data_IF_543886388500
#
_entry.id   IF_543886388500
#
_cell.length_a   1.000
_cell.length_b   1.000
_cell.length_c   1.000
_cell.angle_alpha   90.00
_cell.angle_beta   90.00
_cell.angle_gamma   90.00
#
_symmetry.space_group_name_H-M   'P 1'
#
loop_
_entity.id
_entity.type
_entity.pdbx_description
1 polymer ?
#
# COMPACT_ATOMS: atom_id res chain seq x y z
N UNK A 1 6.47 -15.79 -11.07
CA UNK A 1 5.04 -15.90 -11.90
C UNK A 1 4.36 -15.67 -10.53
N UNK A 2 3.58 -14.30 -10.79
CA UNK A 2 2.85 -13.20 -9.76
C UNK A 2 1.46 -14.35 -9.57
N UNK A 3 0.96 -14.81 -8.41
CA UNK A 3 -0.47 -14.90 -8.79
C UNK A 3 -1.42 -13.95 -8.24
N UNK A 4 -2.30 -13.81 -9.80
CA UNK A 4 -3.45 -12.94 -9.31
C UNK A 4 -4.51 -14.31 -9.68
N UNK A 5 -4.35 -14.64 -7.97
CA UNK A 5 -5.61 -15.49 -7.75
C UNK A 5 -5.62 -15.38 -6.33
N UNK A 6 -7.15 -14.98 -6.14
CA UNK A 6 -7.83 -14.96 -4.84
C UNK A 6 -8.02 -15.95 -4.31
N UNK A 7 -7.87 -15.67 -3.12
CA UNK A 7 -7.57 -16.93 -2.22
C UNK A 7 -9.44 -17.87 -2.10
N UNK A 8 -10.33 -17.55 -2.79
CA UNK A 8 -11.52 -17.73 -2.95
C UNK A 8 -12.56 -17.13 -3.98
N UNK A 9 -13.27 -17.38 -4.68
CA UNK A 9 -13.97 -16.95 -5.83
C UNK A 9 -14.84 -15.95 -5.01
N UNK A 10 -15.42 -16.06 -4.04
CA UNK A 10 -16.34 -15.58 -3.10
C UNK A 10 -15.85 -14.13 -3.20
N UNK A 11 -14.56 -13.77 -2.57
CA UNK A 11 -13.68 -12.39 -2.31
C UNK A 11 -14.49 -11.40 -3.07
N UNK A 12 -14.41 -10.46 -1.76
CA UNK A 12 -15.12 -9.08 -1.78
C UNK A 12 -14.07 -8.30 -1.85
N UNK A 13 -14.16 -7.15 -2.67
CA UNK A 13 -13.31 -5.59 -2.49
C UNK A 13 -14.39 -4.54 -2.35
N UNK A 14 -14.02 -3.67 -0.74
CA UNK A 14 -15.12 -2.14 -1.43
C UNK A 14 -14.63 -1.90 -2.37
N UNK A 15 -15.82 -1.10 -2.73
CA UNK A 15 -15.92 -0.53 -4.54
C UNK A 15 -15.00 0.38 -4.05
N UNK A 16 -15.13 1.69 -3.11
CA UNK A 16 -14.21 2.77 -3.00
C UNK A 16 -12.38 2.43 -3.34
N UNK A 17 -12.10 0.84 -2.27
CA UNK A 17 -10.93 0.54 -3.02
C UNK A 17 -10.25 0.61 -4.20
N UNK A 18 -11.27 -0.92 -4.85
CA UNK A 18 -11.46 -1.03 -6.30
C UNK A 18 -11.47 -0.05 -6.96
N UNK A 19 -12.20 1.19 -7.06
CA UNK A 19 -12.51 2.45 -7.63
C UNK A 19 -11.01 3.18 -8.29
N UNK A 20 -10.38 3.40 -6.51
CA UNK A 20 -8.95 4.35 -6.83
C UNK A 20 -8.38 2.98 -7.85
N UNK A 21 -8.18 2.19 -7.57
CA UNK A 21 -7.07 1.19 -8.32
C UNK A 21 -7.34 1.90 -9.60
N UNK A 22 -8.31 1.78 -10.22
CA UNK A 22 -9.16 1.30 -11.30
C UNK A 22 -8.83 3.24 -12.40
N UNK A 23 -9.20 4.59 -11.40
CA UNK A 23 -8.77 5.68 -11.27
C UNK A 23 -7.67 5.86 -11.68
N UNK A 24 -6.54 5.69 -10.75
CA UNK A 24 -5.04 5.10 -10.88
C UNK A 24 -4.68 4.55 -12.12
N UNK A 25 -5.66 3.69 -13.03
CA UNK A 25 -5.09 3.09 -14.19
C UNK A 25 -4.43 4.52 -15.31
N UNK A 26 -3.71 3.70 -16.28
CA UNK A 26 -3.36 4.88 -17.80
C UNK A 26 -4.44 4.97 -18.40
N UNK A 27 -4.60 6.46 -19.03
CA UNK A 27 -5.61 6.26 -20.03
C UNK A 27 -5.98 5.03 -21.09
N UNK A 28 -4.74 4.45 -21.24
CA UNK A 28 -4.99 3.47 -22.67
C UNK A 28 -5.28 2.05 -22.35
N UNK A 29 -5.71 2.03 -20.41
CA UNK A 29 -5.81 0.62 -20.09
C UNK A 29 -7.41 1.14 -19.78
N UNK A 30 -8.04 2.11 -19.77
CA UNK A 30 -9.10 2.48 -19.48
C UNK A 30 -10.37 1.31 -20.62
N UNK A 31 -9.99 0.97 -21.45
CA UNK A 31 -11.01 0.14 -22.57
C UNK A 31 -10.96 -1.29 -21.96
N UNK A 32 -9.92 -1.44 -20.66
CA UNK A 32 -10.01 -2.89 -20.19
C UNK A 32 -11.20 -3.11 -19.20
N UNK A 33 -11.36 -2.14 -18.86
CA UNK A 33 -12.58 -1.80 -17.51
C UNK A 33 -13.96 -2.28 -17.90
N UNK A 34 -14.33 -1.81 -19.51
CA UNK A 34 -15.68 -2.22 -20.20
C UNK A 34 -15.78 -3.52 -20.37
N UNK A 35 -14.41 -4.10 -21.05
CA UNK A 35 -14.40 -5.32 -21.33
C UNK A 35 -14.19 -6.60 -20.23
N UNK A 36 -14.00 -6.26 -19.23
CA UNK A 36 -14.07 -6.83 -17.91
C UNK A 36 -15.85 -6.56 -16.97
N UNK A 37 -16.52 -5.97 -18.12
CA UNK A 37 -17.16 -5.61 -16.93
C UNK A 37 -17.60 -4.54 -15.72
N UNK A 38 -16.51 -4.01 -15.64
CA UNK A 38 -15.92 -3.34 -14.32
C UNK A 38 -16.44 -1.71 -14.06
N UNK A 39 -17.61 -1.67 -14.48
CA UNK A 39 -18.62 -0.38 -14.11
C UNK A 39 -18.71 -0.51 -12.94
N UNK A 40 -18.48 0.65 -12.47
CA UNK A 40 -18.91 0.97 -10.90
C UNK A 40 -20.71 0.69 -10.96
N UNK A 41 -21.68 0.94 -11.71
CA UNK A 41 -22.85 1.06 -11.74
C UNK A 41 -23.56 -0.48 -11.51
N UNK A 42 -22.27 -1.49 -11.68
CA UNK A 42 -22.45 -3.12 -11.96
C UNK A 42 -22.28 -3.77 -10.45
N UNK A 43 -21.98 -2.99 -9.37
CA UNK A 43 -20.72 -3.50 -8.04
C UNK A 43 -21.33 -2.25 -7.39
N UNK A 44 -22.40 -1.87 -6.55
CA UNK A 44 -22.54 -1.42 -5.20
C UNK A 44 -22.70 -1.89 -4.66
N UNK A 45 -21.14 -0.71 -4.31
CA UNK A 45 -20.29 -1.24 -2.49
C UNK A 45 -19.35 -1.83 -2.77
N UNK A 46 -19.56 -3.78 -3.74
CA UNK A 46 -18.73 -4.38 -3.27
C UNK A 46 -17.91 -4.84 -4.81
N UNK A 47 -17.04 -5.00 -5.17
CA UNK A 47 -16.37 -5.92 -6.49
C UNK A 47 -15.85 -7.13 -6.02
N UNK A 48 -16.15 -8.03 -6.89
CA UNK A 48 -15.32 -9.30 -6.68
C UNK A 48 -13.61 -9.16 -7.05
N UNK A 49 -13.22 -9.88 -6.26
CA UNK A 49 -11.40 -9.53 -6.13
C UNK A 49 -10.95 -9.86 -6.94
N UNK A 50 -11.21 -10.91 -7.90
CA UNK A 50 -10.97 -11.63 -8.73
C UNK A 50 -11.21 -11.10 -10.15
N UNK A 51 -12.34 -10.48 -10.07
CA UNK A 51 -12.63 -9.63 -11.46
C UNK A 51 -11.13 -7.99 -11.00
N UNK A 52 -10.86 -7.72 -10.47
CA UNK A 52 -9.80 -6.44 -10.13
C UNK A 52 -8.78 -7.01 -10.46
N UNK A 53 -8.27 -8.81 -10.07
CA UNK A 53 -7.27 -9.12 -10.06
C UNK A 53 -6.41 -9.45 -11.27
N UNK A 54 -8.03 -9.65 -12.42
CA UNK A 54 -7.82 -10.02 -13.49
C UNK A 54 -7.46 -8.87 -14.72
N UNK A 55 -8.08 -7.26 -14.62
CA UNK A 55 -7.83 -5.79 -14.68
C UNK A 55 -6.16 -6.05 -14.63
N UNK A 56 -5.91 -6.46 -13.25
CA UNK A 56 -4.42 -5.68 -13.04
C UNK A 56 -3.49 -6.76 -13.34
N UNK A 57 -3.63 -7.90 -13.87
CA UNK A 57 -2.97 -9.05 -14.77
C UNK A 57 -3.12 -8.71 -16.01
N UNK A 58 -4.17 -7.95 -16.77
CA UNK A 58 -4.39 -7.31 -18.24
C UNK A 58 -3.37 -6.00 -18.32
N UNK A 59 -3.54 -5.40 -17.29
CA UNK A 59 -2.54 -4.22 -17.32
C UNK A 59 -1.19 -4.61 -17.24
N UNK A 60 -0.49 -5.78 -16.21
CA UNK A 60 0.89 -6.05 -16.17
C UNK A 60 1.26 -6.83 -17.63
N UNK A 61 -0.04 -7.64 -18.10
CA UNK A 61 1.04 -8.12 -20.03
C UNK A 61 0.73 -7.34 -20.59
N UNK A 62 0.29 -6.39 -20.85
CA UNK A 62 0.26 -4.95 -21.53
C UNK A 62 1.34 -4.01 -21.89
N UNK A 63 1.96 -4.13 -20.72
CA UNK A 63 3.38 -3.67 -20.61
C UNK A 63 4.58 -4.33 -21.05
N UNK A 64 5.05 -4.08 -22.46
CA UNK A 64 5.87 -4.33 -22.67
C UNK A 64 7.01 -3.40 -22.23
N UNK A 65 7.73 -3.48 -21.23
CA UNK A 65 8.89 -2.33 -20.88
C UNK A 65 8.87 -2.06 -19.67
N UNK A 66 7.69 -1.35 -19.05
CA UNK A 66 7.47 -0.55 -18.23
C UNK A 66 7.00 -0.99 -16.48
N UNK A 67 8.26 -1.72 -16.01
CA UNK A 67 7.85 -2.46 -14.88
C UNK A 67 7.21 -0.81 -13.22
N UNK A 68 7.71 0.41 -14.04
CA UNK A 68 7.11 1.30 -12.99
C UNK A 68 5.83 1.70 -13.00
N UNK A 69 4.73 0.75 -13.62
CA UNK A 69 3.62 1.67 -13.57
C UNK A 69 2.65 0.53 -12.10
N UNK A 70 2.94 -0.35 -11.68
CA UNK A 70 2.25 -1.16 -10.76
C UNK A 70 2.87 -0.70 -9.34
N UNK A 71 4.15 -0.37 -9.14
CA UNK A 71 4.66 0.73 -8.48
C UNK A 71 4.08 1.92 -8.73
N UNK A 72 3.68 2.85 -9.62
CA UNK A 72 2.88 3.86 -9.62
C UNK A 72 1.86 4.06 -9.00
N UNK A 73 0.75 3.15 -9.66
CA UNK A 73 -0.34 2.58 -8.77
C UNK A 73 -0.41 2.61 -7.28
N UNK A 74 0.48 1.67 -6.79
CA UNK A 74 0.80 1.68 -5.55
C UNK A 74 0.80 2.68 -4.89
N UNK A 75 1.97 3.43 -5.05
CA UNK A 75 2.55 5.10 -4.46
C UNK A 75 1.15 5.80 -4.65
N UNK A 76 0.12 6.03 -5.33
CA UNK A 76 -0.75 6.77 -5.82
C UNK A 76 -2.05 6.22 -4.57
N UNK A 77 -2.30 4.85 -4.46
CA UNK A 77 -3.05 4.35 -3.32
C UNK A 77 -2.64 4.38 -2.19
N UNK A 78 -1.41 4.60 -2.21
CA UNK A 78 -1.38 5.00 -0.74
C UNK A 78 -1.87 6.25 -0.21
N UNK A 79 -1.77 7.34 -0.89
CA UNK A 79 -2.32 8.52 -0.41
C UNK A 79 -4.29 8.18 -0.02
N UNK A 80 -4.83 7.09 -0.59
CA UNK A 80 -6.03 6.68 -0.32
C UNK A 80 -6.55 5.96 0.32
N UNK A 81 -5.15 5.25 0.77
CA UNK A 81 -4.98 4.90 1.81
C UNK A 81 -4.50 5.05 3.12
N UNK A 82 -4.05 6.06 3.41
CA UNK A 82 -3.60 6.78 4.17
C UNK A 82 -5.10 8.20 4.99
N UNK A 83 -6.04 8.91 4.00
CA UNK A 83 -7.39 9.26 4.41
C UNK A 83 -8.10 8.32 5.16
N UNK A 84 -8.15 6.95 5.26
CA UNK A 84 -8.99 5.67 5.64
C UNK A 84 -7.93 5.11 6.76
N UNK A 85 -6.85 5.71 7.17
CA UNK A 85 -5.98 5.04 7.96
C UNK A 85 -5.84 6.12 9.73
N UNK A 86 -5.83 5.93 10.71
CA UNK A 86 -5.68 6.09 11.85
C UNK A 86 -4.57 6.02 12.11
N UNK A 87 -3.22 6.80 12.17
CA UNK A 87 -1.81 6.51 12.26
C UNK A 87 -1.00 7.74 12.41
N UNK A 88 -0.17 7.88 12.98
CA UNK A 88 0.59 9.48 13.38
C UNK A 88 2.44 9.39 12.97
N UNK A 89 2.39 8.06 12.55
CA UNK A 89 4.03 7.35 11.95
C UNK A 89 4.16 6.30 11.54
N UNK A 90 5.05 6.10 10.90
CA UNK A 90 5.67 4.78 9.85
C UNK A 90 4.89 3.82 10.81
N UNK A 91 5.66 3.11 12.07
CA UNK A 91 5.19 2.32 12.33
C UNK A 91 3.42 1.53 13.16
N UNK A 92 3.18 2.75 13.48
CA UNK A 92 1.34 2.30 13.39
C UNK A 92 0.69 2.02 12.01
N UNK A 93 1.13 2.82 10.96
CA UNK A 93 0.59 2.60 9.58
C UNK A 93 0.71 1.48 9.05
N UNK A 94 2.11 0.62 9.43
CA UNK A 94 2.51 -0.94 9.13
C UNK A 94 1.61 -1.78 9.96
N UNK A 95 1.63 -1.57 11.29
CA UNK A 95 0.74 -1.94 12.00
C UNK A 95 -0.60 -2.60 11.50
N UNK A 96 -1.10 -1.17 11.03
CA UNK A 96 -2.51 -1.10 10.72
C UNK A 96 -3.21 -1.74 9.35
N UNK A 97 -2.33 -1.75 8.84
CA UNK A 97 -2.43 -2.27 7.38
C UNK A 97 -3.46 -3.83 7.07
N UNK A 98 -3.10 -4.71 8.29
CA UNK A 98 -3.57 -6.15 8.31
C UNK A 98 -5.26 -5.91 8.24
N UNK A 99 -5.57 -4.88 9.16
CA UNK A 99 -6.73 -4.69 10.04
C UNK A 99 -7.49 -3.68 8.34
N UNK A 100 -6.67 -2.97 7.73
CA UNK A 100 -7.14 -2.39 6.80
C UNK A 100 -7.67 -2.82 5.44
N UNK A 101 -6.52 -4.43 5.31
CA UNK A 101 -6.81 -5.10 3.85
C UNK A 101 -8.23 -6.21 5.00
N UNK A 102 -8.41 -6.43 5.84
CA UNK A 102 -9.67 -6.72 6.40
C UNK A 102 -10.89 -6.14 6.52
N UNK A 103 -10.57 -4.55 6.73
CA UNK A 103 -11.84 -4.14 6.54
C UNK A 103 -12.38 -3.60 4.97
N UNK A 104 -11.42 -3.62 4.20
CA UNK A 104 -11.32 -3.70 2.78
C UNK A 104 -12.04 -4.76 2.09
N UNK A 105 -12.03 -5.49 2.53
CA UNK A 105 -12.00 -7.11 2.03
C UNK A 105 -13.36 -8.22 2.40
N UNK A 106 -14.27 -9.13 2.08
CA UNK A 106 -15.33 -9.67 2.82
C UNK A 106 -15.16 -11.21 1.91
N UNK A 107 -15.90 -11.95 3.35
CA UNK A 107 -15.24 -13.52 2.84
C UNK A 107 -13.70 -13.80 2.59
N UNK A 108 -13.15 -12.80 2.52
CA UNK A 108 -11.30 -13.37 2.58
C UNK A 108 -10.86 -14.03 4.29
N UNK A 109 -10.02 -15.03 3.53
CA UNK A 109 -9.99 -16.11 4.86
C UNK A 109 -8.64 -14.61 5.81
N UNK A 110 -9.03 -14.77 7.25
CA UNK A 110 -8.20 -13.87 8.21
C UNK A 110 -6.88 -13.95 8.39
N UNK A 111 -6.35 -15.50 8.18
CA UNK A 111 -4.99 -15.41 7.34
C UNK A 111 -3.97 -15.07 6.23
N UNK A 112 -5.41 -13.97 5.13
CA UNK A 112 -4.94 -13.12 4.28
C UNK A 112 -4.28 -11.91 4.41
N UNK A 113 -3.67 -11.35 4.33
CA UNK A 113 -3.13 -9.66 4.42
C UNK A 113 -2.10 -9.54 4.71
N UNK A 114 -1.46 -8.80 5.44
CA UNK A 114 -0.13 -8.19 6.05
C UNK A 114 0.22 -8.74 7.30
N UNK A 115 1.29 -8.62 7.50
CA UNK A 115 2.24 -9.28 9.23
C UNK A 115 2.87 -7.89 9.16
N UNK A 116 3.40 -7.35 10.37
CA UNK A 116 4.06 -6.68 11.15
C UNK A 116 5.16 -7.59 11.97
N UNK A 117 6.47 -7.26 11.81
CA UNK A 117 7.28 -7.96 13.05
C UNK A 117 8.49 -6.98 13.05
N UNK A 118 8.16 -6.49 14.39
CA UNK A 118 9.47 -5.55 14.75
C UNK A 118 10.91 -6.19 15.30
N UNK A 119 11.72 -6.82 14.68
CA UNK A 119 13.08 -7.73 14.89
C UNK A 119 13.94 -7.53 15.76
N UNK A 120 14.47 -5.64 15.56
CA UNK A 120 14.60 -4.47 16.68
C UNK A 120 14.40 -2.83 16.39
N UNK A 121 14.57 -2.28 17.48
CA UNK A 121 14.52 -0.94 16.88
C UNK A 121 14.59 -0.03 15.69
N UNK A 122 13.76 -0.23 14.95
CA UNK A 122 13.80 0.49 13.18
C UNK A 122 13.96 -0.78 12.87
N UNK A 123 14.61 -1.96 12.51
CA UNK A 123 14.62 -2.95 12.22
C UNK A 123 12.92 -3.75 11.66
N UNK A 124 11.89 -3.42 10.54
CA UNK A 124 11.08 -4.41 10.37
C UNK A 124 10.78 -5.14 9.36
N UNK A 125 9.77 -6.12 10.24
CA UNK A 125 9.35 -6.94 8.39
C UNK A 125 8.29 -7.11 8.43
N UNK A 126 7.79 -6.61 7.07
CA UNK A 126 6.34 -7.13 6.56
C UNK A 126 6.05 -7.95 5.64
N UNK A 127 5.45 -8.89 6.25
CA UNK A 127 5.06 -10.05 5.49
C UNK A 127 3.53 -9.99 4.23
N UNK A 128 3.27 -10.04 3.53
CA UNK A 128 2.19 -9.94 2.39
C UNK A 128 1.93 -11.41 1.76
N UNK A 129 0.80 -12.04 2.28
CA UNK A 129 0.56 -12.93 1.36
C UNK A 129 -0.83 -12.62 0.57
N UNK A 130 -1.04 -11.42 0.34
CA UNK A 130 -2.43 -11.30 -0.60
C UNK A 130 -1.98 -11.48 -1.75
N UNK A 131 -3.42 -11.36 -2.67
CA UNK A 131 -3.26 -11.99 -4.18
C UNK A 131 -2.53 -10.64 -4.85
N UNK A 132 -2.89 -9.51 -4.59
CA UNK A 132 -2.11 -8.51 -5.11
C UNK A 132 -0.54 -8.68 -5.49
N UNK A 133 -0.11 -7.84 -7.06
CA UNK A 133 1.33 -7.76 -7.60
C UNK A 133 2.17 -7.49 -6.84
N UNK A 134 3.02 -7.92 -6.18
CA UNK A 134 4.34 -7.46 -5.77
C UNK A 134 4.62 -5.59 -5.49
N UNK A 135 4.83 -5.31 -7.23
CA UNK A 135 4.95 -3.96 -7.50
C UNK A 135 4.06 -3.13 -6.71
N UNK A 136 2.81 -3.69 -6.99
CA UNK A 136 1.61 -2.81 -6.41
C UNK A 136 2.03 -2.74 -4.51
N UNK A 137 2.18 -3.82 -4.30
CA UNK A 137 2.35 -3.67 -3.05
C UNK A 137 3.43 -2.60 -2.44
N UNK A 138 4.95 -3.20 -3.10
CA UNK A 138 6.14 -2.71 -3.06
C UNK A 138 5.65 -0.81 -3.02
N UNK A 139 5.03 -0.45 -3.81
CA UNK A 139 4.62 0.59 -4.17
C UNK A 139 3.66 1.44 -2.97
N UNK A 140 3.01 0.77 -2.63
CA UNK A 140 1.83 0.78 -1.65
C UNK A 140 2.64 1.08 -0.42
N UNK A 141 3.63 -0.04 0.71
CA UNK A 141 4.62 0.12 1.24
C UNK A 141 5.29 1.28 1.44
N UNK A 142 5.60 2.19 -0.03
CA UNK A 142 6.81 2.85 -0.03
C UNK A 142 5.84 4.32 -0.01
N UNK A 143 4.94 4.52 -0.42
CA UNK A 143 3.98 5.65 -0.32
C UNK A 143 3.63 5.68 1.32
N UNK A 144 3.30 5.42 1.81
CA UNK A 144 2.74 5.03 2.89
C UNK A 144 3.68 5.70 4.10
N UNK A 145 5.06 4.88 3.47
CA UNK A 145 6.17 5.63 4.94
C UNK A 145 6.46 7.03 4.30
N UNK A 146 6.70 7.12 3.04
CA UNK A 146 7.08 8.57 2.51
C UNK A 146 6.12 9.64 3.31
N UNK A 147 4.73 9.32 3.31
CA UNK A 147 3.41 9.82 3.90
C UNK A 147 3.75 10.28 5.29
N UNK A 148 3.99 8.77 6.00
CA UNK A 148 4.02 8.70 7.69
C UNK A 148 5.66 9.02 8.44
N UNK A 149 6.47 9.24 7.85
CA UNK A 149 7.91 9.44 7.86
C UNK A 149 8.16 10.80 8.94
N UNK A 150 8.23 10.74 9.81
CA UNK A 150 9.29 11.91 10.56
C UNK A 150 10.34 12.66 9.78
N UNK A 151 10.11 14.07 9.93
CA UNK A 151 11.07 15.01 9.12
C UNK A 151 12.70 14.18 9.25
N UNK A 152 13.09 13.95 10.31
CA UNK A 152 14.45 13.66 10.33
C UNK A 152 14.38 11.02 10.69
N UNK A 153 13.00 11.36 9.95
CA UNK A 153 13.04 9.49 9.81
C UNK A 153 13.35 9.49 8.34
N UNK A 154 14.72 8.37 8.22
CA UNK A 154 14.77 7.62 6.81
C UNK A 154 14.72 6.24 6.87
N UNK A 155 14.16 5.68 5.49
CA UNK A 155 13.80 4.22 5.32
C UNK A 155 14.25 3.67 4.20
N UNK A 156 14.49 2.36 4.63
CA UNK A 156 14.71 1.38 2.80
C UNK A 156 13.82 0.45 3.15
N UNK A 157 13.25 -0.05 1.98
CA UNK A 157 12.61 -1.02 1.66
C UNK A 157 13.44 -2.15 0.65
N UNK A 158 13.61 -3.39 1.46
CA UNK A 158 14.18 -4.70 0.71
C UNK A 158 13.37 -5.43 0.46
N UNK A 159 12.84 -6.13 -0.83
CA UNK A 159 12.47 -6.89 -1.20
C UNK A 159 13.07 -8.31 -1.20
N UNK A 160 12.50 -9.10 -0.34
CA UNK A 160 13.00 -10.42 -0.07
C UNK A 160 12.17 -11.60 -0.92
N UNK A 161 13.08 -12.67 -1.24
CA UNK A 161 12.03 -13.73 -1.94
C UNK A 161 11.79 -14.59 -0.92
N UNK A 162 10.01 -14.62 -0.35
CA UNK A 162 9.56 -15.29 0.47
C UNK A 162 9.52 -16.79 -0.06
N UNK A 163 9.18 -17.53 0.46
CA UNK A 163 8.47 -18.76 0.26
C UNK A 163 7.48 -18.82 -0.33
N UNK A 164 6.81 -20.22 -1.38
CA UNK A 164 5.33 -20.33 -1.18
C UNK A 164 4.70 -19.23 -2.22
N UNK A 165 5.48 -18.20 -2.59
CA UNK A 165 4.62 -16.99 -3.41
C UNK A 165 3.97 -15.72 -2.44
N UNK A 166 4.40 -15.77 -1.09
CA UNK A 166 4.28 -15.22 0.06
C UNK A 166 5.37 -13.98 -0.21
N UNK A 167 5.04 -12.84 -0.37
CA UNK A 167 5.99 -11.39 -0.11
C UNK A 167 6.39 -11.12 0.71
N UNK A 168 8.00 -10.93 0.97
CA UNK A 168 8.16 -10.11 2.49
C UNK A 168 9.00 -9.02 1.88
N UNK A 169 8.78 -8.05 2.99
CA UNK A 169 9.47 -6.82 2.98
C UNK A 169 10.00 -6.04 4.54
N UNK A 170 11.63 -6.26 4.11
CA UNK A 170 12.24 -5.96 5.15
C UNK A 170 12.57 -4.66 4.97
N UNK A 171 11.90 -3.76 6.11
CA UNK A 171 11.67 -2.20 6.01
C UNK A 171 12.82 -1.49 7.37
N UNK A 172 13.46 -1.16 6.68
CA UNK A 172 14.52 -0.42 7.93
C UNK A 172 14.00 0.86 7.90
N UNK A 173 14.15 1.71 9.33
CA UNK A 173 13.68 2.77 9.56
C UNK A 173 14.78 3.41 10.54
N UNK A 174 15.49 4.61 9.88
CA UNK A 174 16.58 5.14 10.88
C UNK A 174 16.42 6.48 11.04
N UNK A 175 16.05 7.08 12.71
CA UNK A 175 15.98 7.83 13.13
C UNK A 175 17.29 8.49 12.49
N UNK A 176 17.50 10.02 12.51
CA UNK A 176 18.39 11.04 12.52
C UNK A 176 18.24 11.70 13.63
N UNK A 177 19.17 12.21 14.63
CA UNK A 177 19.18 13.26 15.25
C UNK A 177 18.56 14.64 14.47
N UNK A 178 17.82 15.42 15.24
CA UNK A 178 17.49 16.98 14.53
C UNK A 178 18.71 17.75 14.49
N UNK A 179 18.99 18.20 13.36
CA UNK A 179 19.85 19.71 13.20
C UNK A 179 19.40 20.59 14.64
N UNK A 180 20.83 20.31 15.52
CA UNK A 180 20.88 20.91 15.96
C UNK A 180 20.24 22.50 16.15
N UNK A 181 20.15 23.46 15.16
CA UNK A 181 19.61 24.23 14.93
C UNK A 181 18.11 24.62 14.64
N UNK A 182 17.27 23.24 15.18
CA UNK A 182 16.03 22.90 15.53
C UNK A 182 15.54 22.88 17.02
N UNK A 183 16.75 23.24 17.84
CA UNK A 183 17.08 22.96 19.45
C UNK A 183 16.58 24.67 20.24
N UNK A 184 17.25 25.48 19.07
CA UNK A 184 17.66 26.95 18.96
C UNK A 184 15.73 27.22 18.82
N UNK A 185 14.94 26.61 17.85
CA UNK A 185 13.69 27.99 17.85
C UNK A 185 12.66 27.70 19.20
N UNK A 186 12.77 26.68 19.51
CA UNK A 186 12.01 26.56 20.62
C UNK A 186 12.58 27.84 22.30
N UNK A 187 13.47 28.55 21.61
CA UNK A 187 13.86 29.18 22.96
C UNK A 187 13.47 30.88 22.75
N UNK A 188 12.55 31.36 22.27
CA UNK A 188 12.00 32.56 21.62
C UNK A 188 11.07 33.04 22.73
N UNK A 189 10.40 32.18 23.72
CA UNK A 189 9.34 32.80 24.39
C UNK A 189 9.82 33.89 25.37
N UNK A 190 10.93 34.45 25.36
CA UNK A 190 11.42 35.90 26.21
C UNK A 190 11.57 37.16 24.67
N UNK A 191 10.15 36.97 24.43
CA UNK A 191 10.26 38.92 24.27
C UNK A 191 9.50 39.41 25.65
N UNK A 192 10.88 40.84 26.09
CA UNK A 192 10.10 41.42 26.68
C UNK A 192 8.98 42.62 26.25
N UNK A 193 7.88 42.51 27.08
CA UNK A 193 6.68 43.26 27.07
C UNK A 193 7.14 44.22 26.91
N UNK A 194 7.25 45.48 25.73
CA UNK A 194 7.75 46.95 25.95
C UNK A 194 6.35 47.64 26.76
#
# INVERSE_FOLDING_TARGET
MTKFIASHPGVLVRQPIAQAIIDLLPLHCKPLIGSLGLSPANHPGWMHQQDLLNLLRQVESRREGNPFGMVSIGLRLARVVTDRLSADRSEDVLRHLKTFYQRAHRFESPMIGWTYQEHAPGLLRMTSNTPYPSDLEYGLLYGLLQHYRSPNQTFLIEQQSGLGGVQAYRVHLRMHPLPSLWQAADRHDAYPSL
#
